data_IF_611051113947
#
_entry.id   IF_611051113947
#
_cell.length_a   1.000
_cell.length_b   1.000
_cell.length_c   1.000
_cell.angle_alpha   90.00
_cell.angle_beta   90.00
_cell.angle_gamma   90.00
#
_symmetry.space_group_name_H-M   'P 1'
#
loop_
_entity.id
_entity.type
_entity.pdbx_description
1 polymer ?
#
# COMPACT_ATOMS: atom_id res chain seq x y z
N UNK A 1 16.27 12.59 16.93
CA UNK A 1 15.98 11.08 17.86
C UNK A 1 16.29 9.82 17.31
N UNK A 2 16.82 8.97 16.87
CA UNK A 2 16.44 7.75 16.06
C UNK A 2 15.50 6.87 17.84
N UNK A 3 15.21 6.51 17.05
CA UNK A 3 13.83 5.79 17.71
C UNK A 3 14.64 4.27 17.67
N UNK A 4 14.54 3.35 18.39
CA UNK A 4 14.89 2.06 18.04
C UNK A 4 14.22 1.09 16.94
N UNK A 5 12.80 1.64 16.97
CA UNK A 5 12.15 1.14 16.16
C UNK A 5 12.04 1.51 14.76
N UNK A 6 12.74 2.89 14.36
CA UNK A 6 13.25 3.18 12.62
C UNK A 6 13.78 2.25 11.95
N UNK A 7 14.15 1.25 12.57
CA UNK A 7 14.50 0.39 11.66
C UNK A 7 13.12 -0.60 11.09
N UNK A 8 12.89 -0.78 11.93
CA UNK A 8 11.49 -1.84 11.41
C UNK A 8 10.25 -0.94 10.92
N UNK A 9 10.20 0.40 11.03
CA UNK A 9 9.41 1.24 10.75
C UNK A 9 9.70 1.39 8.70
N UNK A 10 11.11 1.49 8.49
CA UNK A 10 11.86 1.28 7.32
C UNK A 10 11.49 0.08 6.47
N UNK A 11 11.17 -1.20 7.00
CA UNK A 11 10.73 -2.19 6.56
C UNK A 11 9.54 -2.52 6.29
N UNK A 12 8.89 -1.97 7.08
CA UNK A 12 7.34 -2.07 6.99
C UNK A 12 6.97 -1.19 6.01
N UNK A 13 7.41 -0.17 5.86
CA UNK A 13 6.98 0.80 4.64
C UNK A 13 7.52 0.61 3.19
N UNK A 14 8.54 -0.24 3.15
CA UNK A 14 9.23 -0.67 1.86
C UNK A 14 8.33 -1.81 1.53
N UNK A 15 8.03 -3.12 2.55
CA UNK A 15 6.80 -4.08 1.90
C UNK A 15 5.45 -3.16 1.82
N UNK A 16 4.94 -2.41 2.16
CA UNK A 16 4.16 -1.89 2.07
C UNK A 16 4.21 -1.09 0.59
N UNK A 17 4.79 -0.47 -0.49
CA UNK A 17 5.22 0.31 -1.27
C UNK A 17 5.33 -1.34 -2.13
N UNK A 18 5.96 -2.21 -1.81
CA UNK A 18 6.46 -3.09 -2.80
C UNK A 18 4.98 -3.86 -3.31
N UNK A 19 3.78 -3.80 -1.94
CA UNK A 19 2.73 -4.23 -2.19
C UNK A 19 2.05 -3.42 -3.53
N UNK A 20 1.81 -2.18 -3.11
CA UNK A 20 0.98 -0.92 -3.97
C UNK A 20 1.30 -0.71 -5.43
N UNK A 21 2.90 -1.26 -5.62
CA UNK A 21 3.37 -1.55 -6.71
C UNK A 21 3.01 -2.63 -7.51
N UNK A 22 2.94 -4.06 -6.73
CA UNK A 22 2.39 -4.94 -7.44
C UNK A 22 0.89 -4.77 -7.90
N UNK A 23 0.36 -4.22 -7.23
CA UNK A 23 -1.09 -4.03 -7.39
C UNK A 23 -1.62 -3.07 -8.68
N UNK A 24 -0.81 -2.06 -8.46
CA UNK A 24 -1.05 -1.50 -9.81
C UNK A 24 -0.64 -2.16 -11.16
N UNK A 25 0.34 -3.28 -11.27
CA UNK A 25 0.82 -4.01 -12.23
C UNK A 25 -0.25 -5.07 -12.34
N UNK A 26 -0.73 -5.72 -11.58
CA UNK A 26 -2.09 -6.58 -11.86
C UNK A 26 -3.42 -5.61 -12.19
N UNK A 27 -3.76 -4.59 -11.60
CA UNK A 27 -4.20 -3.83 -12.80
C UNK A 27 -4.39 -3.67 -13.70
N UNK A 28 -3.71 -3.08 -14.24
CA UNK A 28 -2.74 -2.91 -15.61
C UNK A 28 -2.96 -4.26 -16.38
N UNK A 29 -2.52 -5.38 -16.01
CA UNK A 29 -2.48 -6.65 -16.66
C UNK A 29 -3.94 -7.50 -16.58
N UNK A 30 -5.03 -7.01 -15.78
CA UNK A 30 -6.27 -7.00 -15.98
C UNK A 30 -7.24 -6.16 -16.96
N UNK A 31 -7.21 -5.16 -16.56
CA UNK A 31 -7.16 -4.28 -17.64
C UNK A 31 -6.72 -4.56 -19.40
N UNK A 32 -5.81 -4.53 -19.66
CA UNK A 32 -4.95 -5.26 -21.16
C UNK A 32 -5.78 -6.68 -21.51
N UNK A 33 -6.03 -7.68 -20.71
CA UNK A 33 -6.93 -8.46 -20.83
C UNK A 33 -8.36 -8.70 -21.07
N UNK A 34 -8.64 -7.71 -20.66
CA UNK A 34 -10.40 -7.65 -20.98
C UNK A 34 -10.31 -6.28 -21.95
N UNK A 35 -9.32 -5.39 -22.40
CA UNK A 35 -9.67 -4.81 -23.61
C UNK A 35 -9.48 -5.60 -24.75
N UNK A 36 -8.13 -6.97 -24.99
CA UNK A 36 -7.77 -7.73 -25.81
C UNK A 36 -9.36 -8.83 -25.96
N UNK A 37 -9.78 -9.19 -24.74
CA UNK A 37 -11.13 -9.86 -25.14
C UNK A 37 -12.09 -8.80 -25.82
N UNK A 38 -12.44 -8.03 -25.37
CA UNK A 38 -13.91 -6.87 -26.20
C UNK A 38 -12.96 -6.56 -27.57
N UNK A 39 -12.21 -6.45 -27.92
CA UNK A 39 -11.43 -7.02 -29.66
C UNK A 39 -11.73 -7.85 -29.92
N UNK A 40 -10.96 -8.68 -29.53
CA UNK A 40 -11.73 -10.39 -30.04
C UNK A 40 -12.83 -10.77 -30.24
N UNK A 41 -14.11 -9.98 -29.28
CA UNK A 41 -15.29 -10.21 -29.46
C UNK A 41 -16.01 -9.37 -30.65
N UNK A 42 -15.31 -8.36 -31.07
CA UNK A 42 -15.96 -7.36 -32.25
C UNK A 42 -14.83 -8.09 -33.50
N UNK A 43 -13.70 -8.62 -33.52
CA UNK A 43 -13.28 -9.14 -34.59
C UNK A 43 -13.83 -10.51 -35.04
N UNK A 44 -14.51 -11.36 -33.53
CA UNK A 44 -15.71 -12.51 -33.99
C UNK A 44 -16.83 -12.16 -34.90
N UNK A 45 -17.35 -11.00 -34.19
CA UNK A 45 -18.57 -10.88 -34.46
C UNK A 45 -18.49 -10.03 -36.50
N UNK A 46 -17.28 -9.46 -36.65
CA UNK A 46 -17.34 -8.89 -37.95
C UNK A 46 -17.20 -10.29 -38.60
N UNK A 47 -16.16 -11.71 -38.53
CA UNK A 47 -16.13 -12.72 -39.21
C UNK A 47 -17.09 -13.78 -39.16
N UNK A 48 -18.01 -14.04 -38.35
CA UNK A 48 -19.17 -14.14 -38.48
C UNK A 48 -20.25 -13.61 -39.50
N UNK A 49 -20.57 -12.55 -39.65
CA UNK A 49 -21.19 -11.46 -40.69
C UNK A 49 -20.49 -11.82 -42.36
N UNK A 50 -19.35 -12.32 -42.63
CA UNK A 50 -18.44 -12.26 -43.89
C UNK A 50 -18.80 -13.86 -43.99
N UNK A 51 -18.90 -14.53 -42.96
CA UNK A 51 -19.03 -16.07 -43.62
C UNK A 51 -20.32 -16.35 -43.74
N UNK A 52 -21.28 -15.77 -42.76
CA UNK A 52 -22.55 -15.57 -43.49
C UNK A 52 -23.15 -14.75 -44.44
N UNK A 53 -22.32 -14.12 -45.03
CA UNK A 53 -22.51 -13.47 -46.38
C UNK A 53 -22.15 -14.20 -47.36
N UNK A 54 -20.66 -14.71 -47.30
CA UNK A 54 -20.40 -15.66 -48.14
C UNK A 54 -20.03 -17.24 -48.05
N UNK A 55 -20.70 -18.27 -47.72
CA UNK A 55 -21.00 -19.62 -47.01
C UNK A 55 -19.34 -20.11 -47.94
N UNK A 56 -18.74 -20.06 -48.82
CA UNK A 56 -18.23 -20.96 -49.70
C UNK A 56 -16.90 -20.35 -48.89
N UNK A 57 -16.42 -19.34 -48.19
CA UNK A 57 -15.19 -19.27 -47.20
C UNK A 57 -15.13 -19.49 -46.23
N UNK A 58 -14.01 -20.55 -45.49
CA UNK A 58 -13.64 -21.11 -44.73
C UNK A 58 -13.19 -20.52 -43.55
N UNK A 59 -14.37 -20.11 -42.79
CA UNK A 59 -14.21 -19.21 -41.98
C UNK A 59 -14.12 -20.29 -40.35
N UNK A 60 -14.36 -21.24 -40.03
CA UNK A 60 -14.86 -22.26 -39.09
C UNK A 60 -13.13 -22.26 -37.95
N UNK A 61 -11.83 -22.04 -38.90
CA UNK A 61 -10.42 -22.57 -38.40
C UNK A 61 -10.17 -21.06 -37.35
N UNK A 62 -10.72 -19.97 -38.16
CA UNK A 62 -10.34 -18.71 -37.31
C UNK A 62 -11.22 -18.07 -36.19
N UNK A 63 -12.48 -19.10 -36.54
CA UNK A 63 -13.68 -18.73 -35.21
C UNK A 63 -12.99 -19.96 -34.01
N UNK A 64 -12.51 -21.35 -34.06
CA UNK A 64 -11.96 -22.19 -33.46
C UNK A 64 -11.17 -21.13 -32.97
N UNK A 65 -9.90 -20.80 -33.39
CA UNK A 65 -9.01 -20.00 -32.76
C UNK A 65 -8.82 -19.10 -31.76
N UNK A 66 -9.95 -18.37 -32.41
CA UNK A 66 -10.68 -16.81 -31.75
C UNK A 66 -11.54 -17.54 -30.33
N UNK A 67 -12.33 -18.54 -30.38
CA UNK A 67 -12.40 -19.18 -29.05
C UNK A 67 -11.30 -19.66 -27.95
N UNK A 68 -10.66 -20.03 -28.73
CA UNK A 68 -9.14 -20.95 -28.12
C UNK A 68 -8.50 -19.52 -27.63
N UNK A 69 -8.26 -18.66 -27.82
CA UNK A 69 -7.96 -17.24 -27.41
C UNK A 69 -8.78 -16.03 -26.49
N UNK A 70 -10.03 -16.49 -26.77
CA UNK A 70 -11.01 -15.94 -25.98
C UNK A 70 -11.07 -16.24 -24.47
N UNK A 71 -11.24 -17.83 -24.58
CA UNK A 71 -11.20 -18.38 -23.15
C UNK A 71 -10.00 -18.51 -22.39
N UNK A 72 -8.80 -18.15 -23.34
CA UNK A 72 -7.27 -17.79 -22.59
C UNK A 72 -7.29 -16.49 -22.05
N UNK A 73 -7.74 -15.33 -22.33
CA UNK A 73 -7.98 -14.14 -21.94
C UNK A 73 -8.87 -14.02 -20.57
N UNK A 74 -10.10 -15.22 -20.98
CA UNK A 74 -10.90 -14.96 -19.98
C UNK A 74 -10.20 -15.75 -18.87
N UNK A 75 -9.52 -16.71 -18.73
CA UNK A 75 -8.81 -16.77 -17.60
C UNK A 75 -7.63 -16.51 -17.09
N UNK A 76 -6.87 -15.73 -18.20
CA UNK A 76 -6.01 -14.84 -17.40
C UNK A 76 -6.51 -13.56 -16.37
N UNK A 77 -8.03 -13.28 -16.76
CA UNK A 77 -8.45 -11.67 -16.16
C UNK A 77 -8.86 -12.54 -15.24
N UNK A 78 -9.42 -13.95 -15.04
CA UNK A 78 -9.48 -14.14 -14.04
C UNK A 78 -9.08 -14.69 -12.65
N UNK A 79 -7.49 -15.28 -13.21
CA UNK A 79 -6.05 -15.11 -12.29
C UNK A 79 -5.83 -13.70 -11.81
N UNK A 80 -5.77 -12.71 -12.69
CA UNK A 80 -5.06 -11.58 -12.23
C UNK A 80 -6.03 -10.85 -11.24
N UNK A 81 -8.07 -10.75 -11.22
CA UNK A 81 -8.38 -10.30 -10.60
C UNK A 81 -8.35 -11.72 -9.19
N UNK A 82 -7.89 -12.82 -8.71
CA UNK A 82 -7.80 -13.87 -8.10
C UNK A 82 -6.62 -13.29 -7.20
N UNK A 83 -5.42 -12.95 -8.24
CA UNK A 83 -4.00 -12.47 -7.83
C UNK A 83 -4.50 -10.97 -6.69
N UNK A 84 -5.12 -9.82 -7.43
CA UNK A 84 -5.64 -8.90 -6.35
C UNK A 84 -6.38 -9.07 -5.24
N UNK A 85 -7.37 -9.61 -5.60
CA UNK A 85 -8.04 -9.81 -3.82
C UNK A 85 -7.19 -10.10 -3.26
N UNK A 86 -6.00 -11.37 -3.07
CA UNK A 86 -5.16 -11.96 -1.96
C UNK A 86 -4.21 -10.34 -2.20
N UNK A 87 -3.83 -9.80 -3.04
CA UNK A 87 -2.76 -8.54 -2.57
C UNK A 87 -3.76 -7.41 -2.08
N UNK A 88 -4.59 -7.34 -2.21
CA UNK A 88 -5.81 -6.54 -1.03
C UNK A 88 -5.08 -7.13 0.36
N UNK A 89 -5.82 -7.85 0.17
CA UNK A 89 -5.56 -8.82 1.77
C UNK A 89 -4.28 -8.54 2.48
N UNK A 90 -3.26 -8.76 1.54
CA UNK A 90 -1.81 -8.80 2.14
C UNK A 90 -1.63 -7.28 2.66
N UNK A 91 -2.53 -6.38 1.48
CA UNK A 91 -1.81 -4.79 1.64
C UNK A 91 -2.51 -4.08 2.90
N UNK A 92 -4.05 -4.94 3.22
CA UNK A 92 -4.42 -4.32 4.31
C UNK A 92 -3.61 -4.60 5.64
N UNK A 93 -3.06 -5.86 5.83
CA UNK A 93 -2.52 -6.83 7.12
C UNK A 93 -1.26 -5.53 7.19
N UNK A 94 -0.40 -5.34 5.98
CA UNK A 94 0.82 -4.76 5.51
C UNK A 94 1.02 -3.38 6.14
N UNK A 95 -0.15 -2.09 5.84
CA UNK A 95 -0.49 -1.30 6.48
C UNK A 95 -1.16 -1.23 7.88
N UNK A 96 -1.97 -2.03 8.08
CA UNK A 96 -1.97 -2.28 9.43
C UNK A 96 -0.72 -2.29 10.61
N UNK A 97 0.29 -3.47 9.97
CA UNK A 97 1.33 -3.07 10.82
C UNK A 97 2.59 -1.86 10.12
N UNK A 98 2.45 -1.70 9.86
CA UNK A 98 2.86 -0.20 9.48
C UNK A 98 2.68 1.03 10.37
N UNK A 99 0.80 0.96 10.64
CA UNK A 99 0.68 1.86 11.40
C UNK A 99 0.62 1.95 13.11
N UNK A 100 0.67 0.13 13.05
CA UNK A 100 0.89 -0.06 14.72
C UNK A 100 2.44 0.40 14.98
N UNK A 101 3.28 0.33 14.22
CA UNK A 101 4.63 0.44 14.58
C UNK A 101 4.96 1.99 14.61
N UNK A 102 4.36 2.79 13.64
CA UNK A 102 4.62 4.31 13.60
C UNK A 102 3.56 5.01 15.03
N UNK A 103 2.42 4.36 15.63
CA UNK A 103 1.66 4.65 16.87
C UNK A 103 3.19 4.16 17.78
N UNK A 104 4.06 3.01 17.29
CA UNK A 104 4.90 3.04 18.87
C UNK A 104 5.98 3.95 19.18
N UNK A 105 6.11 4.15 17.70
CA UNK A 105 7.40 5.38 17.57
C UNK A 105 6.80 6.54 17.74
N UNK A 106 5.71 7.26 17.37
CA UNK A 106 5.51 8.51 17.64
C UNK A 106 4.99 8.48 19.38
N UNK A 107 4.60 7.66 20.64
CA UNK A 107 4.47 7.33 21.58
C UNK A 107 5.96 7.29 22.44
N UNK A 108 6.69 6.87 21.73
CA UNK A 108 8.29 6.83 22.09
C UNK A 108 8.96 7.88 22.10
N UNK A 109 8.24 8.29 21.01
CA UNK A 109 9.22 10.49 20.93
C UNK A 109 8.23 11.39 21.89
N UNK A 110 6.96 11.17 22.54
CA UNK A 110 6.32 11.93 23.35
C UNK A 110 7.09 11.57 24.63
N UNK A 111 7.07 10.02 25.06
CA UNK A 111 7.64 9.63 26.11
C UNK A 111 9.09 10.32 26.90
N UNK A 112 10.25 10.45 25.33
CA UNK A 112 11.43 11.34 25.50
C UNK A 112 11.10 12.53 25.34
N UNK A 113 10.58 12.73 24.89
CA UNK A 113 10.14 14.63 25.16
C UNK A 113 9.39 15.04 26.42
N UNK A 114 8.50 14.12 27.14
CA UNK A 114 8.14 14.30 28.00
C UNK A 114 9.28 14.03 29.39
N UNK A 115 10.08 13.66 29.10
CA UNK A 115 11.32 13.09 30.02
C UNK A 115 12.38 14.15 29.95
N UNK A 116 12.80 14.65 28.69
CA UNK A 116 13.65 15.58 28.24
C UNK A 116 13.47 17.59 29.39
N UNK A 117 11.65 17.55 28.95
CA UNK A 117 10.85 18.47 29.95
C UNK A 117 10.97 18.38 30.92
N UNK A 118 10.86 17.09 32.14
CA UNK A 118 11.21 17.39 32.97
C UNK A 118 12.09 17.37 33.96
N UNK A 119 13.31 16.98 32.42
CA UNK A 119 14.67 17.31 33.31
C UNK A 119 15.06 18.34 33.37
N UNK A 120 14.68 19.46 32.53
CA UNK A 120 14.90 20.72 32.00
C UNK A 120 13.80 21.40 33.52
N UNK A 121 13.13 20.92 33.70
CA UNK A 121 11.93 21.84 34.95
C UNK A 121 12.72 21.19 36.11
N UNK A 122 13.06 20.40 36.30
CA UNK A 122 14.05 20.25 38.10
C UNK A 122 15.21 21.05 38.51
N UNK A 123 16.28 20.96 36.71
CA UNK A 123 17.08 21.93 36.55
C UNK A 123 17.11 22.93 37.06
N UNK A 124 15.90 23.90 36.26
CA UNK A 124 15.16 24.80 36.63
C UNK A 124 14.60 24.97 38.01
N UNK A 125 13.75 24.28 38.60
CA UNK A 125 13.60 24.54 39.97
C UNK A 125 14.58 24.20 40.86
N UNK A 126 15.84 23.27 40.61
CA UNK A 126 16.62 23.26 41.77
C UNK A 126 17.92 24.42 41.52
N UNK A 127 17.97 25.23 40.59
CA UNK A 127 18.44 26.96 40.33
C UNK A 127 17.50 28.21 41.05
N UNK A 128 16.43 27.72 41.18
CA UNK A 128 15.42 28.77 41.67
C UNK A 128 15.38 28.45 43.25
N UNK A 129 15.26 27.19 44.07
CA UNK A 129 15.84 26.35 45.23
C UNK A 129 16.97 26.92 45.85
N UNK A 130 18.05 26.83 45.25
CA UNK A 130 19.38 27.62 45.47
C UNK A 130 19.43 29.39 46.04
N UNK A 131 18.51 29.77 44.54
CA UNK A 131 18.56 31.44 45.15
C UNK A 131 17.61 31.75 45.45
N UNK A 132 16.43 30.38 46.50
CA UNK A 132 15.56 30.98 47.38
C UNK A 132 16.40 31.46 48.96
N UNK A 133 16.96 30.16 48.99
CA UNK A 133 17.92 29.74 50.13
C UNK A 133 18.81 30.56 49.81
N UNK A 134 19.75 31.33 49.60
CA UNK A 134 20.72 32.11 49.28
C UNK A 134 20.60 33.78 49.78
N UNK A 135 19.38 34.09 50.08
CA UNK A 135 18.53 35.29 50.89
C UNK A 135 17.66 35.85 50.89
N UNK A 136 16.99 35.86 51.95
CA UNK A 136 16.53 37.05 52.52
C UNK A 136 17.39 37.00 53.87
N UNK A 137 18.20 38.16 54.47
CA UNK A 137 18.46 38.38 55.79
C UNK A 137 17.31 39.15 56.13
N UNK A 138 16.82 38.27 57.55
CA UNK A 138 15.76 38.93 58.60
C UNK A 138 16.13 40.34 58.66
N UNK A 139 15.37 40.66 58.20
CA UNK A 139 15.23 42.45 58.60
C UNK A 139 14.97 42.24 60.07
N UNK A 140 15.58 42.24 61.39
CA UNK A 140 15.15 42.51 62.85
C UNK A 140 15.07 43.96 63.24
N UNK A 141 13.26 43.76 63.21
CA UNK A 141 12.71 44.98 63.62
C UNK A 141 12.95 45.31 65.31
#
# INVERSE_FOLDING_TARGET
MTTPLDGALRVQQREAEAIRVTIALEVERATLARDASVQAQVLVAGERAIGAAAPLLPTDNYLMRMRATQKTLAATADEAESRLERLQERAIEAYGKARVIEMAVDRHRQEAAHRRAAVEQRELDDVAGRRGDAGWPAVDQ
#
